data_IF_545514803648
#
_entry.id   IF_545514803648
#
_cell.length_a   1.000
_cell.length_b   1.000
_cell.length_c   1.000
_cell.angle_alpha   90.00
_cell.angle_beta   90.00
_cell.angle_gamma   90.00
#
_symmetry.space_group_name_H-M   'P 1'
#
loop_
_entity.id
_entity.type
_entity.pdbx_description
1 polymer ?
#
# COMPACT_ATOMS: atom_id res chain seq x y z
N UNK A 1 -26.35 11.11 0.25
CA UNK A 1 -25.18 11.43 1.42
C UNK A 1 -25.37 12.12 2.63
N UNK A 2 -26.24 11.90 3.59
CA UNK A 2 -26.30 12.33 4.95
C UNK A 2 -25.65 12.87 5.77
N UNK A 3 -25.53 14.39 6.51
CA UNK A 3 -24.47 15.25 6.71
C UNK A 3 -24.12 14.10 8.33
N UNK A 4 -24.46 13.84 8.87
CA UNK A 4 -24.72 13.00 9.91
C UNK A 4 -23.87 12.11 9.81
N UNK A 5 -23.78 11.09 8.60
CA UNK A 5 -22.92 9.86 8.75
C UNK A 5 -21.56 10.14 8.68
N UNK A 6 -21.55 11.11 8.09
CA UNK A 6 -20.10 11.69 7.78
C UNK A 6 -19.83 12.05 9.66
N UNK A 7 -20.41 13.13 9.98
CA UNK A 7 -20.23 13.75 11.24
C UNK A 7 -20.01 12.28 12.25
N UNK A 8 -20.68 11.26 12.17
CA UNK A 8 -20.80 10.34 12.97
C UNK A 8 -18.95 9.50 13.00
N UNK A 9 -18.71 9.35 11.76
CA UNK A 9 -17.29 8.70 11.92
C UNK A 9 -16.16 9.78 12.01
N UNK A 10 -16.56 10.93 11.86
CA UNK A 10 -15.40 11.84 11.75
C UNK A 10 -15.58 12.19 13.38
N UNK A 11 -16.31 12.16 14.59
CA UNK A 11 -16.69 12.25 15.67
C UNK A 11 -15.59 10.93 16.26
N UNK A 12 -15.97 9.89 15.86
CA UNK A 12 -15.22 8.85 16.14
C UNK A 12 -13.41 8.90 15.76
N UNK A 13 -13.43 9.08 14.72
CA UNK A 13 -11.89 9.59 14.24
C UNK A 13 -11.55 10.59 15.34
N UNK A 14 -11.81 11.31 15.31
CA UNK A 14 -11.39 13.06 16.06
C UNK A 14 -11.18 12.66 17.88
N UNK A 15 -12.29 12.21 18.14
CA UNK A 15 -11.98 11.37 19.72
C UNK A 15 -10.61 10.49 19.84
N UNK A 16 -10.35 9.08 18.71
CA UNK A 16 -9.26 8.41 19.15
C UNK A 16 -8.01 9.03 18.25
N UNK A 17 -8.17 9.75 17.60
CA UNK A 17 -6.40 10.57 17.46
C UNK A 17 -6.19 11.69 18.88
N UNK A 18 -7.25 12.17 19.29
CA UNK A 18 -6.66 12.71 20.45
C UNK A 18 -5.92 11.81 21.13
N UNK A 19 -6.93 10.56 21.64
CA UNK A 19 -5.79 9.46 22.32
C UNK A 19 -4.67 8.84 22.25
N UNK A 20 -4.42 8.67 20.57
CA UNK A 20 -3.96 8.44 19.51
C UNK A 20 -3.32 8.67 18.60
N UNK A 21 -2.31 9.60 18.75
CA UNK A 21 -2.21 10.65 17.53
C UNK A 21 -1.26 10.29 16.18
N UNK A 22 -0.73 8.73 16.67
CA UNK A 22 -0.82 7.85 15.82
C UNK A 22 -1.81 7.36 14.47
N UNK A 23 -2.75 7.09 15.26
CA UNK A 23 -4.14 6.74 14.18
C UNK A 23 -4.14 7.55 12.83
N UNK A 24 -4.58 6.61 11.95
CA UNK A 24 -4.59 6.82 10.08
C UNK A 24 -5.61 6.71 10.49
N UNK A 25 -6.53 6.95 9.06
CA UNK A 25 -7.47 6.86 8.32
C UNK A 25 -7.44 6.84 6.75
N UNK A 26 -7.65 5.45 6.32
CA UNK A 26 -7.54 4.82 4.65
C UNK A 26 -8.78 5.29 4.32
N UNK A 27 -8.92 5.85 3.19
CA UNK A 27 -10.73 5.83 2.41
C UNK A 27 -10.54 5.01 1.44
N UNK A 28 -11.26 3.94 0.95
CA UNK A 28 -11.62 3.33 -0.27
C UNK A 28 -12.59 3.36 -0.91
N UNK A 29 -12.43 2.82 -1.78
CA UNK A 29 -13.66 2.52 -3.33
C UNK A 29 -14.41 1.45 -3.27
N UNK A 30 -15.23 1.16 -4.05
CA UNK A 30 -16.44 -0.60 -3.52
C UNK A 30 -15.01 -1.53 -4.14
N UNK A 31 -13.86 -1.28 -4.80
CA UNK A 31 -13.01 -2.35 -5.45
C UNK A 31 -11.68 -2.59 -4.17
N UNK A 32 -11.76 -2.19 -2.76
CA UNK A 32 -10.79 -2.03 -1.91
C UNK A 32 -10.19 -1.29 -2.31
N UNK A 33 -9.65 -0.57 -3.10
CA UNK A 33 -8.78 0.28 -3.34
C UNK A 33 -8.43 1.94 -2.66
N UNK A 34 -7.03 2.05 -2.09
CA UNK A 34 -6.85 3.39 -1.60
C UNK A 34 -7.25 4.80 -2.69
N UNK A 35 -8.30 5.10 -1.80
CA UNK A 35 -8.85 6.98 -2.50
C UNK A 35 -8.08 8.04 -1.93
N UNK A 36 -7.28 7.62 -0.37
CA UNK A 36 -6.64 9.00 -0.19
C UNK A 36 -6.70 8.07 1.53
N UNK A 37 -5.54 8.95 1.86
CA UNK A 37 -5.11 9.28 3.40
C UNK A 37 -4.95 10.09 4.18
N UNK A 38 -6.10 10.05 5.40
CA UNK A 38 -5.61 11.00 6.36
C UNK A 38 -4.99 11.09 8.01
N UNK A 39 -4.19 11.97 8.02
CA UNK A 39 -3.05 11.90 8.94
C UNK A 39 -3.21 12.69 10.25
N UNK A 40 -4.51 13.35 9.92
CA UNK A 40 -4.98 14.16 11.25
C UNK A 40 -6.64 14.48 11.01
N UNK A 41 -7.97 14.88 11.82
CA UNK A 41 -8.78 14.90 11.94
C UNK A 41 -9.34 16.06 10.63
N UNK A 42 -8.60 16.69 10.65
CA UNK A 42 -9.33 17.98 9.60
C UNK A 42 -8.63 17.14 7.60
N UNK A 43 -8.03 16.33 7.44
CA UNK A 43 -7.58 14.98 6.44
C UNK A 43 -8.47 14.27 6.07
N UNK A 44 -9.72 13.96 7.06
CA UNK A 44 -10.61 12.89 6.92
C UNK A 44 -11.56 14.13 6.23
N UNK A 45 -11.93 15.33 6.07
CA UNK A 45 -13.06 15.68 5.92
C UNK A 45 -12.76 15.53 4.21
N UNK A 46 -11.95 16.13 3.72
CA UNK A 46 -12.20 15.46 2.31
C UNK A 46 -12.02 14.28 1.83
N UNK A 47 -11.44 13.34 2.52
CA UNK A 47 -11.59 11.82 2.18
C UNK A 47 -12.96 11.56 2.21
N UNK A 48 -13.70 11.72 3.10
CA UNK A 48 -15.20 11.71 3.76
C UNK A 48 -15.85 12.76 2.19
N UNK A 49 -15.73 13.61 1.46
CA UNK A 49 -16.23 14.43 0.67
C UNK A 49 -15.72 13.42 -1.10
N UNK A 50 -15.05 12.82 -0.93
CA UNK A 50 -14.58 11.97 -1.73
C UNK A 50 -15.73 11.32 -2.54
N UNK A 51 -16.03 11.43 -4.01
CA UNK A 51 -17.37 10.56 -4.66
C UNK A 51 -16.79 9.00 -4.65
N UNK A 52 -15.64 8.99 -4.82
CA UNK A 52 -15.10 7.27 -5.23
C UNK A 52 -14.84 6.74 -3.75
N UNK A 53 -15.16 6.99 -2.51
CA UNK A 53 -14.55 6.69 -1.63
C UNK A 53 -16.31 6.19 -0.87
N UNK A 54 -16.32 4.97 -0.86
CA UNK A 54 -17.47 4.21 -0.26
C UNK A 54 -17.50 4.06 1.17
N UNK A 55 -16.22 3.71 1.86
CA UNK A 55 -15.81 3.51 3.24
C UNK A 55 -14.33 3.93 3.57
N UNK A 56 -14.53 3.61 5.05
CA UNK A 56 -13.25 4.10 5.41
C UNK A 56 -12.92 3.53 6.62
N UNK A 57 -10.99 3.24 6.97
CA UNK A 57 -10.44 2.31 7.63
C UNK A 57 -9.40 2.81 8.48
N UNK A 58 -9.79 2.74 10.14
CA UNK A 58 -9.03 3.57 11.06
C UNK A 58 -8.10 2.89 11.18
N UNK A 59 -6.33 2.51 11.13
CA UNK A 59 -5.74 1.96 11.46
C UNK A 59 -5.66 2.29 13.08
N UNK A 60 -5.45 1.67 14.00
CA UNK A 60 -5.84 1.02 15.90
C UNK A 60 -4.35 1.14 15.83
N UNK A 61 -4.21 -0.63 15.50
CA UNK A 61 -2.14 -0.83 15.63
C UNK A 61 -1.83 -0.89 14.16
N UNK A 62 -0.35 -1.50 14.10
CA UNK A 62 -0.22 -1.97 13.20
C UNK A 62 -1.14 -3.43 12.75
N UNK A 63 -1.65 -4.15 13.54
CA UNK A 63 -2.19 -5.50 13.39
C UNK A 63 -3.60 -5.58 13.50
N UNK A 64 -4.00 -4.02 13.70
CA UNK A 64 -6.16 -3.94 14.17
C UNK A 64 -6.37 -2.74 13.45
N UNK A 65 -7.70 -2.82 13.02
CA UNK A 65 -8.15 -1.78 12.69
C UNK A 65 -9.99 -1.43 12.81
N UNK A 66 -10.35 -0.59 12.92
CA UNK A 66 -11.96 -0.44 12.75
C UNK A 66 -12.40 0.05 11.06
N UNK A 67 -13.23 -0.56 10.19
CA UNK A 67 -13.90 -0.12 9.57
C UNK A 67 -15.32 0.55 9.59
N UNK A 68 -15.83 1.54 8.61
CA UNK A 68 -16.49 2.08 8.77
C UNK A 68 -17.72 2.39 7.54
N UNK A 69 -18.84 2.10 7.03
CA UNK A 69 -19.49 2.50 5.99
C UNK A 69 -19.57 3.68 5.94
N UNK A 70 -19.23 4.22 4.79
CA UNK A 70 -19.72 5.83 4.72
C UNK A 70 -20.86 6.18 4.61
N UNK A 71 -21.82 5.68 4.00
CA UNK A 71 -23.38 6.07 3.46
C UNK A 71 -23.70 5.92 5.19
N UNK A 72 -23.92 4.89 6.11
CA UNK A 72 -24.73 4.58 7.13
C UNK A 72 -23.99 5.62 8.26
N UNK A 73 -22.66 5.55 8.62
CA UNK A 73 -21.79 6.23 9.30
C UNK A 73 -21.63 4.91 10.72
N UNK A 74 -21.75 3.22 10.31
CA UNK A 74 -22.08 2.62 11.09
C UNK A 74 -20.79 1.86 11.12
N UNK A 75 -19.96 1.25 12.60
CA UNK A 75 -18.90 0.79 12.56
C UNK A 75 -19.16 -1.25 11.25
N UNK A 76 -18.42 -1.63 10.87
CA UNK A 76 -19.03 -2.70 9.92
C UNK A 76 -18.55 -3.49 10.63
N UNK A 77 -19.15 -4.64 11.54
CA UNK A 77 -18.54 -5.45 12.24
C UNK A 77 -18.00 -6.06 11.80
N UNK A 78 -16.79 -6.70 11.30
CA UNK A 78 -15.85 -7.79 10.54
C UNK A 78 -15.37 -8.82 11.77
N UNK A 79 -16.12 -9.84 11.01
CA UNK A 79 -15.31 -11.17 10.97
C UNK A 79 -14.58 -10.76 10.04
N UNK A 80 -12.66 -11.03 10.85
CA UNK A 80 -11.38 -10.54 9.44
C UNK A 80 -12.14 -10.13 8.15
N UNK A 81 -11.05 -9.21 7.69
CA UNK A 81 -11.26 -9.03 6.20
C UNK A 81 -12.06 -10.09 4.77
N UNK A 82 -13.13 -10.61 5.44
CA UNK A 82 -13.21 -11.86 4.68
C UNK A 82 -14.69 -11.78 4.35
N UNK A 83 -15.06 -11.46 3.37
CA UNK A 83 -16.21 -11.64 2.58
C UNK A 83 -16.34 -10.41 1.52
N UNK A 84 -14.99 -10.53 0.78
CA UNK A 84 -15.44 -10.63 -0.98
C UNK A 84 -15.27 -12.18 -1.55
N UNK A 85 -15.75 -12.46 -1.80
CA UNK A 85 -15.51 -14.15 -2.14
C UNK A 85 -14.91 -13.77 -4.34
N UNK A 86 -14.51 -12.54 -3.97
CA UNK A 86 -13.86 -11.92 -5.62
C UNK A 86 -12.56 -10.85 -5.18
N UNK A 87 -12.20 -10.68 -4.20
CA UNK A 87 -10.62 -10.33 -3.87
C UNK A 87 -10.22 -11.14 -3.17
N UNK A 88 -10.15 -12.03 -3.74
CA UNK A 88 -8.60 -12.61 -2.79
C UNK A 88 -7.70 -12.47 -3.21
N UNK A 89 -6.84 -12.21 -1.88
CA UNK A 89 -5.05 -11.87 -1.89
C UNK A 89 -4.65 -11.61 -2.82
N UNK A 90 -4.33 -10.35 -2.95
CA UNK A 90 -3.08 -9.43 -3.03
C UNK A 90 -1.74 -9.81 -1.66
N UNK A 91 -2.24 -11.37 -1.77
CA UNK A 91 -0.58 -12.01 -0.84
C UNK A 91 0.31 -12.00 -2.09
N UNK A 92 1.32 -11.96 -1.74
CA UNK A 92 2.78 -12.24 -2.66
C UNK A 92 2.52 -13.44 -3.75
N UNK A 93 1.40 -14.25 -3.64
CA UNK A 93 1.23 -14.81 -4.88
C UNK A 93 0.75 -14.46 -6.20
N UNK A 94 -0.21 -12.86 -5.82
CA UNK A 94 -0.86 -12.39 -7.08
C UNK A 94 0.73 -10.71 -7.43
N UNK A 95 1.58 -11.02 -6.53
CA UNK A 95 2.50 -10.21 -7.09
C UNK A 95 3.60 -11.07 -7.69
N UNK A 96 3.92 -11.96 -7.43
CA UNK A 96 4.34 -13.36 -7.90
C UNK A 96 3.55 -13.30 -9.77
N UNK A 97 2.40 -13.54 -9.36
CA UNK A 97 1.78 -13.62 -10.55
C UNK A 97 1.94 -12.41 -11.27
N UNK A 98 1.53 -11.30 -11.17
CA UNK A 98 1.97 -10.24 -11.96
C UNK A 98 3.09 -9.89 -12.09
N UNK A 99 4.29 -10.15 -11.69
CA UNK A 99 5.68 -10.29 -12.54
C UNK A 99 6.26 -11.71 -13.32
N UNK A 100 4.66 -12.55 -13.44
CA UNK A 100 5.35 -13.50 -14.24
C UNK A 100 3.66 -13.58 -15.17
N UNK A 101 2.83 -12.87 -14.85
CA UNK A 101 1.57 -12.76 -15.66
C UNK A 101 1.30 -12.05 -16.74
N UNK A 102 3.12 -12.02 -17.65
CA UNK A 102 2.63 -12.10 -18.95
C UNK A 102 2.39 -13.51 -20.04
N UNK A 103 2.59 -14.17 -19.79
CA UNK A 103 2.40 -15.60 -20.24
C UNK A 103 3.71 -16.25 -20.47
N UNK A 104 4.81 -15.66 -19.64
CA UNK A 104 5.95 -16.14 -20.23
C UNK A 104 6.11 -17.56 -20.06
N UNK A 105 6.95 -17.95 -21.05
CA UNK A 105 7.66 -19.33 -20.76
C UNK A 105 8.55 -19.80 -19.83
N UNK A 106 8.85 -20.09 -18.77
CA UNK A 106 10.04 -20.09 -17.93
C UNK A 106 11.16 -20.77 -18.63
N UNK A 107 10.50 -22.08 -19.69
CA UNK A 107 11.31 -23.18 -20.17
C UNK A 107 11.78 -22.19 -22.06
N UNK A 108 11.22 -20.94 -22.06
CA UNK A 108 12.34 -20.06 -23.32
C UNK A 108 12.94 -19.23 -22.75
N UNK A 109 14.12 -19.07 -23.53
CA UNK A 109 15.66 -18.64 -22.94
C UNK A 109 15.05 -16.79 -22.96
N UNK A 110 14.15 -16.65 -23.67
CA UNK A 110 14.20 -15.31 -24.03
C UNK A 110 13.21 -14.63 -23.10
N UNK A 111 11.97 -15.35 -22.41
CA UNK A 111 11.59 -14.91 -21.57
C UNK A 111 11.59 -15.18 -20.37
N UNK A 112 12.57 -16.38 -20.16
CA UNK A 112 13.07 -15.95 -18.88
C UNK A 112 14.09 -15.12 -18.59
N UNK A 113 15.14 -14.66 -19.33
CA UNK A 113 16.22 -13.56 -19.50
C UNK A 113 15.00 -12.41 -19.12
N UNK A 114 13.55 -11.69 -19.93
CA UNK A 114 12.79 -10.98 -19.34
C UNK A 114 12.78 -10.91 -18.19
N UNK A 115 12.38 -12.22 -17.46
CA UNK A 115 12.32 -12.69 -15.94
C UNK A 115 13.23 -11.95 -15.47
N UNK A 116 14.53 -12.42 -15.94
CA UNK A 116 15.43 -12.18 -14.80
C UNK A 116 16.14 -10.46 -14.96
N UNK A 117 15.62 -9.97 -16.13
CA UNK A 117 15.95 -8.35 -16.21
C UNK A 117 15.34 -7.72 -15.11
N UNK A 118 13.74 -8.20 -14.50
CA UNK A 118 12.93 -7.54 -14.34
C UNK A 118 13.01 -8.07 -12.67
N UNK A 119 13.66 -8.75 -12.38
CA UNK A 119 14.15 -9.12 -10.64
C UNK A 119 15.32 -8.38 -10.43
N UNK A 120 16.30 -8.25 -11.24
CA UNK A 120 17.58 -6.99 -10.99
C UNK A 120 16.97 -5.64 -10.76
N UNK A 121 15.71 -5.29 -11.74
CA UNK A 121 15.79 -4.14 -11.50
C UNK A 121 14.54 -3.66 -10.12
N UNK A 122 13.63 -4.91 -10.13
CA UNK A 122 13.12 -4.62 -8.96
C UNK A 122 14.13 -4.95 -7.34
N UNK A 123 15.10 -5.60 -7.38
CA UNK A 123 16.24 -5.39 -6.20
C UNK A 123 16.99 -4.06 -6.64
N UNK A 124 17.52 -2.89 -7.39
CA UNK A 124 18.02 -2.27 -7.56
C UNK A 124 17.28 -1.07 -7.32
N UNK A 125 15.73 -0.77 -7.48
CA UNK A 125 14.77 -0.07 -6.84
C UNK A 125 14.05 -0.11 -5.42
N UNK A 126 14.64 -1.67 -4.52
CA UNK A 126 14.29 -1.70 -3.45
C UNK A 126 15.48 -1.87 -2.56
N UNK A 127 16.92 -1.57 -3.21
CA UNK A 127 17.88 -1.24 -2.40
C UNK A 127 18.24 0.25 -2.34
N UNK A 128 17.62 0.61 -2.86
CA UNK A 128 17.48 2.45 -3.48
C UNK A 128 16.42 2.81 -1.98
N UNK A 129 15.39 2.23 -1.78
CA UNK A 129 14.23 2.68 -0.60
C UNK A 129 14.92 2.08 0.44
N UNK A 130 15.92 0.76 0.73
CA UNK A 130 16.09 0.60 2.09
C UNK A 130 16.98 0.95 2.33
N UNK A 131 17.58 1.71 1.59
CA UNK A 131 18.90 2.84 1.97
C UNK A 131 18.47 4.37 2.61
N UNK A 132 17.27 5.05 1.66
CA UNK A 132 16.61 5.85 2.10
C UNK A 132 15.73 5.91 3.11
N UNK A 133 15.11 4.75 3.60
CA UNK A 133 14.43 4.37 4.72
C UNK A 133 15.57 4.74 5.78
N UNK A 134 16.38 3.80 6.03
CA UNK A 134 17.53 4.12 6.83
C UNK A 134 17.90 5.21 7.28
N UNK A 135 18.03 6.32 6.62
CA UNK A 135 18.74 7.71 6.64
C UNK A 135 17.41 8.53 7.26
N UNK A 136 16.33 7.83 6.92
CA UNK A 136 14.97 8.67 7.25
C UNK A 136 14.26 8.51 9.00
N UNK A 137 14.87 7.48 9.05
CA UNK A 137 14.05 6.67 10.48
C UNK A 137 13.10 6.04 10.45
N UNK A 138 12.62 5.05 9.50
CA UNK A 138 11.55 4.69 9.37
C UNK A 138 12.10 2.96 9.56
N UNK A 139 10.96 2.28 9.77
CA UNK A 139 11.29 0.94 9.81
C UNK A 139 11.35 0.60 8.47
N UNK A 140 12.58 -0.83 8.24
CA UNK A 140 12.45 -0.94 7.36
C UNK A 140 13.00 -2.58 7.13
N UNK A 141 11.61 -3.25 6.67
CA UNK A 141 12.13 -4.74 6.58
C UNK A 141 11.97 -5.45 5.46
N UNK A 142 13.05 -5.76 5.17
CA UNK A 142 13.40 -6.36 4.00
C UNK A 142 12.87 -8.20 3.77
N UNK A 143 12.01 -8.57 2.64
CA UNK A 143 11.92 -10.00 2.82
C UNK A 143 12.40 -10.42 1.29
N UNK A 144 12.44 -11.69 1.31
CA UNK A 144 12.89 -12.36 0.16
C UNK A 144 12.23 -13.40 0.25
N UNK A 145 11.80 -13.71 -0.78
CA UNK A 145 10.97 -15.48 -1.24
C UNK A 145 11.58 -16.12 -1.99
N UNK A 146 12.36 -17.60 -1.88
CA UNK A 146 12.51 -18.37 -3.67
C UNK A 146 11.13 -18.95 -3.94
N UNK A 147 11.37 -18.74 -5.26
CA UNK A 147 10.42 -19.20 -6.32
C UNK A 147 10.34 -20.73 -6.43
N UNK A 148 9.56 -21.63 -5.80
CA UNK A 148 9.43 -23.08 -6.10
C UNK A 148 9.58 -23.41 -7.57
N UNK A 149 10.93 -23.99 -8.04
CA UNK A 149 11.25 -24.35 -9.28
C UNK A 149 13.03 -23.87 -9.38
N UNK A 150 13.54 -23.49 -8.04
CA UNK A 150 14.79 -23.24 -8.13
C UNK A 150 15.67 -22.57 -9.41
N UNK A 151 14.88 -20.85 -9.07
CA UNK A 151 15.13 -19.41 -9.70
C UNK A 151 16.50 -19.30 -8.57
N UNK A 152 17.34 -18.58 -8.86
CA UNK A 152 18.54 -18.53 -7.70
C UNK A 152 18.03 -17.04 -7.05
N UNK A 153 17.31 -16.01 -7.89
CA UNK A 153 17.14 -15.18 -7.53
C UNK A 153 15.68 -14.74 -6.65
N UNK A 154 15.56 -14.43 -5.23
CA UNK A 154 13.92 -14.65 -4.41
C UNK A 154 13.14 -13.29 -5.17
N UNK A 155 12.19 -13.50 -4.90
CA UNK A 155 11.47 -12.60 -5.35
C UNK A 155 11.42 -11.36 -4.25
N UNK A 156 11.88 -10.24 -3.68
CA UNK A 156 11.89 -9.01 -3.16
C UNK A 156 11.02 -7.98 -2.64
N UNK A 157 10.59 -8.05 -1.57
CA UNK A 157 9.88 -7.06 -1.10
C UNK A 157 10.29 -6.24 0.21
N UNK A 158 9.50 -5.19 -0.18
CA UNK A 158 10.45 -4.00 1.21
C UNK A 158 9.42 -3.59 2.48
N UNK A 159 8.84 -3.70 3.50
CA UNK A 159 8.07 -3.10 4.33
C UNK A 159 9.09 -2.04 5.10
N UNK A 160 7.80 -0.98 4.65
CA UNK A 160 8.53 0.61 4.82
C UNK A 160 7.24 1.05 6.34
N UNK A 161 7.69 1.04 7.40
CA UNK A 161 6.55 1.00 8.57
C UNK A 161 6.87 2.34 9.54
N UNK A 162 5.57 2.92 9.63
CA UNK A 162 5.95 3.98 10.86
C UNK A 162 4.76 4.05 11.37
N UNK A 163 4.58 4.02 12.58
CA UNK A 163 3.57 4.28 13.45
C UNK A 163 2.57 2.71 13.70
N UNK A 164 1.88 2.98 12.99
CA UNK A 164 0.42 1.78 12.47
C UNK A 164 0.63 1.74 10.89
N UNK A 165 1.07 2.30 10.43
CA UNK A 165 1.28 2.47 9.09
C UNK A 165 2.59 1.35 8.54
N UNK A 166 1.92 0.13 7.42
CA UNK A 166 2.99 -0.18 6.92
C UNK A 166 2.63 -0.24 5.84
N UNK A 167 3.65 0.06 4.55
CA UNK A 167 3.85 0.03 3.47
C UNK A 167 4.38 -1.72 2.95
N UNK A 168 3.96 -2.25 2.11
CA UNK A 168 4.39 -3.17 1.07
C UNK A 168 4.77 -2.44 -0.07
N UNK A 169 6.27 -2.71 -0.40
CA UNK A 169 6.45 -1.84 -1.89
C UNK A 169 7.49 -2.58 -2.83
N UNK A 170 7.51 -2.87 -3.94
CA UNK A 170 8.05 -2.94 -5.42
C UNK A 170 8.26 -2.63 -6.08
N UNK A 171 8.76 -2.84 -7.23
CA UNK A 171 9.17 -1.91 -8.40
C UNK A 171 7.95 -1.82 -9.25
N UNK A 172 6.81 -2.36 -8.95
CA UNK A 172 5.48 -2.46 -9.84
C UNK A 172 4.05 -2.37 -8.84
N UNK A 173 4.39 -2.17 -7.96
CA UNK A 173 3.68 -2.37 -7.22
C UNK A 173 3.60 -1.39 -5.38
N UNK A 174 2.47 -0.61 -4.95
CA UNK A 174 2.65 -0.11 -3.43
C UNK A 174 1.75 -0.41 -2.81
N UNK A 175 1.22 -1.21 -1.88
CA UNK A 175 -0.12 -1.21 -1.08
C UNK A 175 0.17 -0.94 0.41
N UNK A 176 -0.66 -0.89 1.71
CA UNK A 176 -0.80 -0.43 2.61
C UNK A 176 -1.52 -1.95 3.39
N UNK A 177 -0.80 -2.66 4.92
CA UNK A 177 -1.28 -3.36 5.53
C UNK A 177 -2.34 -3.06 6.39
N UNK A 178 -3.10 -3.49 6.23
CA UNK A 178 -4.51 -3.67 7.17
C UNK A 178 -4.61 -4.81 7.90
N UNK A 179 -4.71 -4.76 9.48
CA UNK A 179 -4.64 -5.56 9.96
C UNK A 179 -3.76 -6.76 9.84
N UNK A 180 -3.75 -7.72 10.19
CA UNK A 180 -2.79 -9.14 10.74
C UNK A 180 -2.09 -9.92 8.74
N UNK A 181 -3.03 -9.60 8.14
CA UNK A 181 -3.19 -10.37 7.02
C UNK A 181 -3.99 -10.08 5.22
N UNK A 182 -4.52 -8.76 5.67
CA UNK A 182 -4.79 -7.86 4.75
C UNK A 182 -3.84 -6.52 4.37
N UNK A 183 -4.22 -6.19 2.68
CA UNK A 183 -3.74 -5.32 2.39
C UNK A 183 -4.69 -4.51 1.80
N UNK A 184 -4.25 -2.98 1.82
CA UNK A 184 -4.67 -1.98 0.58
C UNK A 184 -4.59 -1.46 -0.38
N UNK A 185 -4.29 -1.81 -1.73
CA UNK A 185 -3.69 -1.41 -2.95
C UNK A 185 -4.01 0.01 -3.17
N UNK A 186 -2.01 0.33 -2.82
CA UNK A 186 -2.82 2.22 -3.51
C UNK A 186 -2.17 2.40 -4.86
N UNK A 187 -1.03 1.30 -5.39
CA UNK A 187 -0.70 1.79 -7.14
C UNK A 187 -0.56 -0.23 -7.87
N UNK A 188 -1.05 -0.90 -8.68
CA UNK A 188 -0.49 -1.63 -9.27
C UNK A 188 -0.48 -1.72 -11.03
N UNK A 189 0.22 -2.37 -11.43
CA UNK A 189 0.66 -2.17 -13.04
C UNK A 189 -0.45 -2.11 -13.94
N UNK A 190 -2.10 -2.70 -13.20
CA UNK A 190 -3.51 -2.85 -14.14
C UNK A 190 -3.70 -1.08 -14.11
N UNK A 191 -3.08 -0.21 -13.35
CA UNK A 191 -3.67 1.21 -13.36
C UNK A 191 -2.83 2.35 -13.37
N UNK A 192 -3.63 3.02 -14.16
CA UNK A 192 -2.55 4.62 -13.82
C UNK A 192 -3.04 5.43 -12.99
N UNK A 193 -2.62 5.40 -11.84
CA UNK A 193 -2.62 6.08 -10.66
C UNK A 193 -1.76 6.91 -10.85
N UNK A 194 -1.71 8.62 -10.73
CA UNK A 194 -0.85 9.52 -10.58
C UNK A 194 0.23 9.48 -9.68
N UNK A 195 1.37 8.81 -10.33
CA UNK A 195 2.72 9.15 -9.66
C UNK A 195 2.62 10.58 -8.43
N UNK A 196 2.21 11.31 -8.41
CA UNK A 196 2.06 12.00 -7.57
C UNK A 196 1.12 11.92 -6.01
N UNK A 197 0.45 10.94 -6.37
CA UNK A 197 -0.70 10.57 -5.51
C UNK A 197 -0.22 9.48 -4.76
N UNK A 198 0.89 8.64 -5.21
CA UNK A 198 1.77 7.41 -5.02
C UNK A 198 2.59 8.27 -3.62
N UNK A 199 3.29 9.53 -4.44
CA UNK A 199 4.10 9.86 -3.70
C UNK A 199 3.72 10.82 -2.09
N UNK A 200 2.56 11.41 -2.17
CA UNK A 200 1.91 12.02 -1.03
C UNK A 200 1.42 10.84 -0.38
N UNK A 201 0.89 10.11 -0.55
CA UNK A 201 0.30 8.63 0.38
C UNK A 201 1.55 8.50 0.85
N UNK A 202 2.15 8.09 0.58
CA UNK A 202 3.52 7.33 0.88
C UNK A 202 3.96 8.74 2.13
N UNK A 203 4.69 9.40 1.93
CA UNK A 203 5.21 10.90 2.14
C UNK A 203 4.73 11.29 3.95
N UNK A 204 3.23 11.60 3.39
CA UNK A 204 2.00 11.18 4.65
C UNK A 204 2.64 10.62 5.56
N UNK A 205 2.28 9.21 5.08
CA UNK A 205 2.27 8.37 5.55
C UNK A 205 3.01 7.68 6.76
N UNK A 206 4.69 7.81 5.89
CA UNK A 206 6.13 7.66 6.48
C UNK A 206 6.69 8.99 7.07
N UNK A 207 5.77 9.75 7.28
CA UNK A 207 5.80 11.11 7.89
C UNK A 207 7.25 11.97 7.25
N UNK A 208 7.61 11.52 5.85
CA UNK A 208 8.69 12.06 5.25
C UNK A 208 8.39 13.58 4.25
N UNK A 209 9.63 14.38 3.79
CA UNK A 209 9.28 15.19 2.96
C UNK A 209 9.08 14.78 1.61
N UNK A 210 8.08 15.39 1.16
CA UNK A 210 7.65 14.98 -0.47
C UNK A 210 8.09 15.30 -1.55
N UNK A 211 9.29 15.70 -1.52
CA UNK A 211 10.40 16.58 -2.59
C UNK A 211 11.62 15.36 -2.26
N UNK A 212 11.36 15.54 -1.55
CA UNK A 212 13.10 13.93 -0.88
C UNK A 212 12.75 12.51 -1.36
N UNK A 213 11.51 12.25 -0.94
CA UNK A 213 10.72 11.22 -1.08
C UNK A 213 10.39 10.86 -2.92
N UNK A 214 9.91 11.95 -3.34
CA UNK A 214 9.80 12.06 -4.57
C UNK A 214 11.10 11.71 -5.62
N UNK A 215 12.17 12.56 -5.05
CA UNK A 215 13.72 12.43 -5.85
C UNK A 215 14.35 10.91 -5.42
N UNK A 216 14.01 10.43 -4.84
CA UNK A 216 14.20 8.86 -4.48
C UNK A 216 13.64 8.10 -5.31
N UNK A 217 12.18 8.17 -5.24
CA UNK A 217 11.36 6.80 -5.94
C UNK A 217 11.60 7.53 -7.55
N UNK A 218 11.86 8.20 -7.96
CA UNK A 218 12.21 8.64 -9.44
C UNK A 218 13.78 8.32 -9.67
N UNK A 219 14.56 8.62 -8.85
CA UNK A 219 15.60 7.60 -8.77
C UNK A 219 15.92 6.18 -8.63
N UNK A 220 15.03 5.94 -7.77
CA UNK A 220 15.24 4.04 -7.93
C UNK A 220 14.10 3.58 -9.05
N UNK A 221 13.38 4.28 -9.87
CA UNK A 221 12.27 3.90 -10.98
C UNK A 221 14.10 3.52 -12.41
N UNK A 222 14.88 5.12 -12.38
CA UNK A 222 15.72 5.26 -13.54
C UNK A 222 16.82 4.05 -13.07
N UNK A 223 17.06 3.54 -12.12
CA UNK A 223 17.92 2.99 -11.94
C UNK A 223 17.31 1.28 -12.21
N UNK A 224 16.04 0.53 -11.99
CA UNK A 224 15.43 -0.31 -12.59
C UNK A 224 15.15 -0.54 -13.66
N UNK A 225 15.27 0.77 -14.42
CA UNK A 225 14.76 0.91 -16.20
C UNK A 225 16.24 0.58 -16.79
N UNK A 226 17.20 0.39 -15.90
CA UNK A 226 18.55 0.66 -17.12
C UNK A 226 18.92 -0.90 -16.87
N UNK A 227 18.69 -1.35 -15.79
CA UNK A 227 19.08 -3.24 -15.85
C UNK A 227 17.94 -4.08 -17.09
#
# INVERSE_FOLDING_TARGET
MSKESKRAIYDVYNRAWFSNPTIRALGYNEDRFCTGLATTPKELIPLLNNKQCTGVVFLTSPVDFEEYHKNTGKKIQIEKFINGEEFLHYSYRDYANAMLEWGLDISDKEDLYKFDKRLEGNSLFLDSLINYGFKSNIDVEPFAMKVEGGAQFPLRTVYLTRGNLTFCVTSEQVAIKVGVDDFMIVHDATRDIDFQLLVDIMARGLGLSHGELQTELIKAIELSDIS
#
